data_IF_798402437554
#
_entry.id   IF_798402437554
#
_cell.length_a   1.000
_cell.length_b   1.000
_cell.length_c   1.000
_cell.angle_alpha   90.00
_cell.angle_beta   90.00
_cell.angle_gamma   90.00
#
_symmetry.space_group_name_H-M   'P 1'
#
loop_
_entity.id
_entity.type
_entity.pdbx_description
1 polymer ?
#
# COMPACT_ATOMS: atom_id res chain seq x y z
N UNK A 1 -2.44 19.65 -11.81
CA UNK A 1 -1.64 20.04 -11.09
C UNK A 1 -2.50 20.07 -9.38
N UNK A 2 -1.90 19.14 -8.21
CA UNK A 2 -2.15 19.07 -7.12
C UNK A 2 -1.89 20.63 -6.59
N UNK A 3 -2.75 20.97 -5.63
CA UNK A 3 -2.09 21.86 -4.30
C UNK A 3 -1.81 21.37 -3.82
N UNK A 4 -0.98 22.53 -2.60
CA UNK A 4 -0.34 22.49 -1.42
C UNK A 4 -1.11 21.22 -0.20
N UNK A 5 -2.75 22.16 -0.54
CA UNK A 5 -3.53 21.72 0.68
C UNK A 5 -4.06 19.92 0.35
N UNK A 6 -3.95 19.08 -0.64
CA UNK A 6 -4.19 18.06 -1.55
C UNK A 6 -2.93 16.99 -1.53
N UNK A 7 -1.72 17.79 -1.67
CA UNK A 7 0.08 17.22 -1.39
C UNK A 7 -0.18 16.91 0.27
N UNK A 8 -0.61 17.76 1.21
CA UNK A 8 -0.31 17.77 2.63
C UNK A 8 -1.71 16.38 2.87
N UNK A 9 -2.60 16.45 2.28
CA UNK A 9 -3.76 15.11 2.73
C UNK A 9 -3.25 14.04 2.18
N UNK A 10 -2.73 13.65 0.73
CA UNK A 10 -1.59 12.61 0.46
C UNK A 10 -0.81 11.72 1.24
N UNK A 11 0.20 12.84 1.72
CA UNK A 11 0.80 12.54 2.22
C UNK A 11 0.99 12.21 3.63
N UNK A 12 -0.31 13.09 4.49
CA UNK A 12 -0.61 12.78 5.82
C UNK A 12 -1.46 10.72 5.62
N UNK A 13 -2.10 11.38 4.54
CA UNK A 13 -2.83 9.53 4.74
C UNK A 13 -1.87 8.89 4.48
N UNK A 14 -1.06 8.86 3.64
CA UNK A 14 0.28 7.39 3.22
C UNK A 14 1.02 7.31 4.45
N UNK A 15 0.93 8.26 5.68
CA UNK A 15 2.00 8.44 6.59
C UNK A 15 1.09 7.29 7.66
N UNK A 16 -0.35 7.88 7.79
CA UNK A 16 -0.92 7.33 8.71
C UNK A 16 -1.35 5.80 8.12
N UNK A 17 -1.91 5.67 6.95
CA UNK A 17 -1.91 3.91 6.79
C UNK A 17 -0.69 3.03 6.11
N UNK A 18 0.36 4.01 5.92
CA UNK A 18 1.58 3.40 6.71
C UNK A 18 2.14 2.84 8.04
N UNK A 19 1.54 3.46 8.56
CA UNK A 19 1.94 3.29 10.12
C UNK A 19 0.76 2.24 10.37
N UNK A 20 -0.03 1.94 9.95
CA UNK A 20 -1.23 0.84 10.13
C UNK A 20 -0.58 -0.44 9.39
N UNK A 21 -0.34 -0.12 8.48
CA UNK A 21 0.24 -1.06 7.75
C UNK A 21 1.58 -1.87 8.32
N UNK A 22 2.39 -1.06 9.11
CA UNK A 22 3.48 -1.08 9.60
C UNK A 22 2.95 -2.23 11.00
N UNK A 23 2.34 -1.88 11.71
CA UNK A 23 1.76 -2.42 13.08
C UNK A 23 1.19 -3.30 13.15
N UNK A 24 0.22 -3.57 11.78
CA UNK A 24 -1.35 -4.79 11.63
C UNK A 24 -0.69 -5.76 10.53
N UNK A 25 0.12 -5.39 9.51
CA UNK A 25 0.92 -6.13 8.27
C UNK A 25 -0.12 -5.57 6.97
N UNK A 26 -1.24 -4.89 7.63
CA UNK A 26 -2.12 -4.83 6.29
C UNK A 26 -3.14 -3.52 6.40
N UNK A 27 -3.63 -3.41 5.77
CA UNK A 27 -4.74 -2.18 5.71
C UNK A 27 -4.26 -1.00 4.62
N UNK A 28 -2.97 -0.79 4.42
CA UNK A 28 -2.86 0.37 3.13
C UNK A 28 -3.75 0.93 2.83
N UNK A 29 -4.28 -0.25 1.96
CA UNK A 29 -5.58 0.00 0.43
C UNK A 29 -6.67 0.53 1.79
N UNK A 30 -6.91 0.07 2.18
CA UNK A 30 -8.54 -0.16 3.26
C UNK A 30 -8.13 1.55 4.14
N UNK A 31 -7.26 1.69 4.21
CA UNK A 31 -7.32 3.37 5.16
C UNK A 31 -6.55 4.40 3.70
N UNK A 32 -6.43 4.27 3.36
CA UNK A 32 -5.73 5.28 2.19
C UNK A 32 -6.96 5.28 0.90
N UNK A 33 -7.72 4.64 0.41
CA UNK A 33 -8.76 4.84 -0.22
C UNK A 33 -10.32 5.46 0.25
N UNK A 34 -10.24 5.03 2.00
CA UNK A 34 -11.21 4.93 2.38
C UNK A 34 -11.09 6.98 2.61
N UNK A 35 -9.37 7.52 2.73
CA UNK A 35 -9.70 8.68 2.90
C UNK A 35 -9.18 9.67 1.99
N UNK A 36 -9.02 9.23 0.45
CA UNK A 36 -8.28 9.74 -0.69
C UNK A 36 -9.42 9.71 -1.61
N UNK A 37 -10.14 8.73 -1.71
CA UNK A 37 -11.59 8.65 -2.91
C UNK A 37 -12.49 9.74 -2.66
N UNK A 38 -12.28 10.24 -1.03
CA UNK A 38 -13.61 11.53 -0.56
C UNK A 38 -13.24 12.72 -1.25
N UNK A 39 -11.58 13.30 -1.42
CA UNK A 39 -10.76 13.79 -1.96
C UNK A 39 -10.91 13.99 -2.74
N UNK A 40 -10.28 12.82 -4.08
CA UNK A 40 -9.80 13.03 -5.39
C UNK A 40 -10.58 12.21 -6.48
N UNK A 41 -11.55 11.40 -5.99
CA UNK A 41 -12.41 10.56 -6.85
C UNK A 41 -11.61 8.98 -6.96
N UNK A 42 -12.48 7.82 -6.63
CA UNK A 42 -11.34 6.21 -6.62
C UNK A 42 -10.50 6.06 -7.42
N UNK A 43 -10.67 6.40 -8.84
CA UNK A 43 -9.52 6.00 -9.93
C UNK A 43 -8.19 6.85 -9.30
N UNK A 44 -8.75 8.19 -8.86
CA UNK A 44 -7.28 8.85 -8.28
C UNK A 44 -6.49 8.41 -7.21
N UNK A 45 -7.46 8.27 -6.45
CA UNK A 45 -6.95 7.46 -5.34
C UNK A 45 -6.00 6.31 -5.33
N UNK A 46 -6.96 5.06 -6.18
CA UNK A 46 -6.32 3.92 -6.43
C UNK A 46 -4.69 4.30 -7.26
N UNK A 47 -5.05 4.88 -8.07
CA UNK A 47 -3.50 5.13 -9.13
C UNK A 47 -2.38 5.87 -8.14
N UNK A 48 -2.74 6.36 -7.05
CA UNK A 48 -1.56 7.12 -6.04
C UNK A 48 -1.41 5.99 -5.12
N UNK A 49 -1.88 5.26 -4.47
CA UNK A 49 -1.85 4.21 -3.60
C UNK A 49 -1.06 2.93 -4.48
N UNK A 50 -0.44 2.53 -5.76
CA UNK A 50 0.01 1.76 -6.65
C UNK A 50 1.73 2.00 -6.39
N UNK A 51 2.20 3.00 -6.56
CA UNK A 51 3.37 3.29 -6.27
C UNK A 51 4.11 3.03 -4.88
N UNK A 52 3.77 3.46 -3.74
CA UNK A 52 3.83 3.03 -2.16
C UNK A 52 3.57 1.70 -2.06
N UNK A 53 2.28 1.27 -2.81
CA UNK A 53 2.54 -0.10 -1.84
C UNK A 53 3.13 -0.98 -2.56
N UNK A 54 3.56 -0.97 -3.97
CA UNK A 54 4.26 -1.92 -4.54
C UNK A 54 5.46 -1.71 -4.04
N UNK A 55 6.19 -0.48 -4.12
CA UNK A 55 7.53 -0.13 -3.42
C UNK A 55 8.06 -1.57 -2.16
N UNK A 56 6.51 -0.97 -1.28
CA UNK A 56 6.86 -1.24 0.27
C UNK A 56 6.82 -2.89 0.15
N UNK A 57 5.96 -3.18 -0.72
CA UNK A 57 5.64 -5.10 -0.96
C UNK A 57 6.95 -5.57 -0.87
N UNK A 58 7.65 -5.22 -2.32
CA UNK A 58 8.94 -5.75 -2.85
C UNK A 58 10.08 -5.91 -2.01
N UNK A 59 9.86 -4.32 -1.55
CA UNK A 59 11.10 -4.29 -0.30
C UNK A 59 10.53 -5.34 0.78
N UNK A 60 9.56 -5.67 1.66
CA UNK A 60 9.43 -6.17 2.47
C UNK A 60 9.69 -8.18 1.68
N UNK A 61 9.19 -7.96 0.46
CA UNK A 61 9.18 -9.68 -0.31
C UNK A 61 10.77 -9.94 -0.25
N UNK A 62 11.82 -8.68 -0.29
CA UNK A 62 13.05 -8.94 -0.37
C UNK A 62 13.60 -9.63 0.63
N UNK A 63 13.35 -8.37 1.63
CA UNK A 63 14.11 -8.16 2.77
C UNK A 63 13.51 -9.55 3.99
N UNK A 64 12.52 -9.79 3.33
CA UNK A 64 12.08 -10.98 4.94
C UNK A 64 12.70 -12.26 4.40
N UNK A 65 13.33 -12.52 3.16
CA UNK A 65 13.95 -13.94 3.48
C UNK A 65 13.35 -15.08 2.62
N UNK A 66 12.37 -15.36 3.12
CA UNK A 66 11.45 -16.62 3.12
C UNK A 66 11.05 -17.44 1.80
N UNK A 67 11.34 -16.27 0.85
CA UNK A 67 10.37 -16.34 -0.59
C UNK A 67 10.37 -17.50 -1.03
N UNK A 68 11.89 -18.71 -0.66
CA UNK A 68 12.44 -19.68 -1.40
C UNK A 68 11.47 -20.96 -0.88
N UNK A 69 11.17 -20.27 0.65
CA UNK A 69 10.35 -22.00 1.09
C UNK A 69 8.63 -21.76 1.23
N UNK A 70 8.23 -20.14 0.80
CA UNK A 70 6.90 -20.06 0.81
C UNK A 70 6.40 -20.31 -0.89
N UNK A 71 7.30 -20.16 -1.86
CA UNK A 71 6.95 -20.87 -2.71
C UNK A 71 6.77 -22.51 -2.68
N UNK A 72 7.64 -22.91 -2.34
CA UNK A 72 7.63 -24.71 -1.92
C UNK A 72 6.71 -24.98 -1.14
N UNK A 73 5.71 -24.21 -0.77
CA UNK A 73 4.52 -24.44 0.24
C UNK A 73 3.48 -24.61 -0.55
N UNK A 74 3.40 -22.91 -1.29
CA UNK A 74 2.20 -22.60 -2.02
C UNK A 74 2.06 -23.35 -3.47
N UNK A 75 2.78 -23.63 -3.94
CA UNK A 75 3.09 -24.14 -5.64
C UNK A 75 1.75 -25.00 -5.47
N UNK A 76 1.11 -25.62 -5.05
CA UNK A 76 -0.21 -26.32 -5.46
C UNK A 76 -1.45 -25.39 -5.75
N UNK A 77 -1.14 -24.34 -4.95
CA UNK A 77 -2.62 -22.97 -4.54
C UNK A 77 -2.35 -22.53 -5.92
N UNK A 78 -1.22 -22.32 -6.90
CA UNK A 78 -0.62 -21.62 -7.70
C UNK A 78 -1.29 -22.11 -8.95
N UNK A 79 -1.32 -23.67 -8.78
CA UNK A 79 -1.85 -24.60 -9.74
C UNK A 79 -3.52 -25.05 -10.34
#
# INVERSE_FOLDING_TARGET
MFDAATILAIAGTFLLAGAVKGVIGLGLPTVSLAVLAVALDLPTAMALLLAPSFVTNVWQAVVGGHGRDLLRRIWLFLL
#
